data_IF_855706303727
#
_entry.id   IF_855706303727
#
_cell.length_a   1.000
_cell.length_b   1.000
_cell.length_c   1.000
_cell.angle_alpha   90.00
_cell.angle_beta   90.00
_cell.angle_gamma   90.00
#
_symmetry.space_group_name_H-M   'P 1'
#
loop_
_entity.id
_entity.type
_entity.pdbx_description
1 polymer ?
#
# COMPACT_ATOMS: atom_id res chain seq x y z
N UNK A 1 14.67 -5.87 1.59
CA UNK A 1 12.99 -6.24 1.82
C UNK A 1 12.24 -4.63 1.59
N UNK A 2 10.98 -4.69 1.34
CA UNK A 2 9.85 -3.52 0.93
C UNK A 2 9.27 -3.04 1.99
N UNK A 3 9.65 -1.74 2.99
CA UNK A 3 9.06 -1.38 4.10
C UNK A 3 7.65 -1.45 4.12
N UNK A 4 7.22 -1.92 5.08
CA UNK A 4 5.08 -2.08 5.25
C UNK A 4 4.83 -0.22 5.40
N UNK A 5 5.04 0.60 5.82
CA UNK A 5 5.00 1.71 5.46
C UNK A 5 4.90 2.82 4.20
N UNK A 6 5.76 1.92 3.03
CA UNK A 6 6.01 2.35 1.79
C UNK A 6 5.01 2.00 1.29
N UNK A 7 4.49 0.42 1.17
CA UNK A 7 3.03 -0.32 0.78
C UNK A 7 2.23 0.28 1.44
N UNK A 8 1.66 0.90 3.00
CA UNK A 8 0.77 1.46 3.27
C UNK A 8 0.59 2.79 3.01
N UNK A 9 1.58 3.53 2.69
CA UNK A 9 1.72 4.68 2.79
C UNK A 9 1.26 5.10 0.23
N UNK A 10 1.32 3.91 -0.02
CA UNK A 10 1.34 4.29 -1.83
C UNK A 10 0.16 3.90 -1.84
N UNK A 11 -0.91 2.62 -1.00
CA UNK A 11 -2.07 2.14 -0.80
C UNK A 11 -3.15 3.14 -0.93
N UNK A 12 -2.58 3.59 0.80
CA UNK A 12 -3.47 5.28 1.02
C UNK A 12 -3.39 6.09 0.49
N UNK A 13 -2.30 6.76 -0.33
CA UNK A 13 -2.19 7.87 -1.28
C UNK A 13 -3.48 7.62 -2.68
N UNK A 14 -3.25 6.40 -3.34
CA UNK A 14 -3.88 6.39 -4.50
C UNK A 14 -5.02 6.18 -3.70
N UNK A 15 -5.29 5.37 -2.72
CA UNK A 15 -7.45 5.44 -2.44
C UNK A 15 -7.58 6.93 -1.87
N UNK A 16 -6.59 7.46 -1.30
CA UNK A 16 -7.35 9.17 -1.48
C UNK A 16 -7.59 9.77 -2.28
N UNK A 17 -7.03 9.71 -3.44
CA UNK A 17 -7.17 10.19 -4.94
C UNK A 17 -8.92 9.63 -5.42
N UNK A 18 -8.13 8.29 -5.23
CA UNK A 18 -9.51 7.19 -6.13
C UNK A 18 -10.61 7.48 -5.97
N UNK A 19 -10.92 8.16 -4.34
CA UNK A 19 -11.89 8.74 -3.63
C UNK A 19 -12.29 10.18 -3.21
N UNK A 20 -11.89 10.94 -4.08
CA UNK A 20 -11.78 12.46 -4.24
C UNK A 20 -11.98 12.96 -2.85
N UNK A 21 -10.79 12.37 -1.80
CA UNK A 21 -10.17 12.86 -0.32
C UNK A 21 -9.16 13.89 -0.48
N UNK A 22 -8.80 14.17 -1.47
CA UNK A 22 -7.33 15.36 -1.22
C UNK A 22 -8.21 16.60 -2.10
N UNK A 23 -7.52 17.78 -0.85
CA UNK A 23 -7.67 19.09 -1.44
C UNK A 23 -6.93 19.72 -1.74
N UNK A 24 -6.79 20.63 -2.17
CA UNK A 24 -5.58 21.63 -2.63
C UNK A 24 -5.58 22.59 -2.89
N UNK A 25 -4.99 23.32 -2.30
CA UNK A 25 -5.02 25.19 -1.87
C UNK A 25 -3.99 25.32 -2.31
N UNK A 26 -3.62 27.19 -2.50
CA UNK A 26 -2.62 27.83 -2.99
C UNK A 26 -2.30 28.72 -1.69
N UNK A 27 -1.23 28.13 -0.76
CA UNK A 27 -0.91 28.72 -0.04
C UNK A 27 1.10 29.83 0.35
N UNK A 28 0.90 30.77 0.26
CA UNK A 28 2.03 31.62 0.05
C UNK A 28 3.14 31.20 -1.61
N UNK A 29 1.76 31.24 -2.79
CA UNK A 29 2.54 30.43 -3.85
C UNK A 29 3.15 29.20 -4.15
N UNK A 30 2.68 28.36 -2.90
CA UNK A 30 3.07 26.95 -2.82
C UNK A 30 1.49 25.91 -2.95
N UNK A 31 1.31 25.12 -3.82
CA UNK A 31 0.91 23.97 -3.33
C UNK A 31 0.88 22.86 -2.53
N UNK A 32 -0.22 23.15 -2.11
CA UNK A 32 -0.05 22.36 -0.47
C UNK A 32 -1.69 21.50 -0.44
N UNK A 33 -1.38 20.27 -0.56
CA UNK A 33 -2.50 19.23 -0.48
C UNK A 33 -2.54 18.80 0.83
N UNK A 34 -3.91 18.38 1.15
CA UNK A 34 -4.34 17.96 2.29
C UNK A 34 -5.10 16.78 2.06
N UNK A 35 -5.63 15.88 3.11
CA UNK A 35 -6.12 15.00 3.04
C UNK A 35 -7.37 15.35 3.95
N UNK A 36 -8.67 15.19 3.18
CA UNK A 36 -9.95 15.00 3.66
C UNK A 36 -10.03 13.86 4.38
N UNK A 37 -10.30 13.68 5.96
CA UNK A 37 -10.71 12.88 6.77
C UNK A 37 -12.12 12.25 7.10
N UNK A 38 -13.00 13.56 6.24
CA UNK A 38 -14.29 13.02 6.44
C UNK A 38 -15.30 12.44 5.64
N UNK A 39 -16.42 12.19 5.81
CA UNK A 39 -17.28 11.77 4.88
C UNK A 39 -18.12 12.89 4.27
N UNK A 40 -18.04 12.68 2.54
CA UNK A 40 -18.69 13.62 1.93
C UNK A 40 -20.43 13.88 2.48
N UNK A 41 -20.85 13.51 3.08
CA UNK A 41 -22.43 13.21 3.24
C UNK A 41 -23.02 14.26 5.04
N UNK A 42 -21.72 13.86 5.78
CA UNK A 42 -21.64 14.34 7.31
C UNK A 42 -19.98 14.70 7.58
N UNK A 43 -19.38 15.72 7.97
CA UNK A 43 -18.32 16.41 8.09
C UNK A 43 -17.81 15.95 9.52
N UNK A 44 -18.94 15.52 10.22
CA UNK A 44 -18.43 15.04 11.52
C UNK A 44 -17.92 13.37 11.39
N UNK A 45 -17.98 12.83 10.83
CA UNK A 45 -17.72 11.61 11.08
C UNK A 45 -16.70 11.16 9.89
N UNK A 46 -15.63 10.09 10.54
CA UNK A 46 -14.20 9.43 9.92
C UNK A 46 -15.23 9.29 8.34
N UNK A 47 -14.25 9.24 7.07
CA UNK A 47 -14.92 8.31 6.14
C UNK A 47 -13.66 6.89 6.26
N UNK A 48 -14.34 6.25 5.15
CA UNK A 48 -13.48 4.33 5.60
C UNK A 48 -12.07 4.69 5.25
N UNK A 49 -11.23 5.99 4.40
CA UNK A 49 -9.95 5.79 4.67
C UNK A 49 -9.16 6.10 5.40
N UNK A 50 -10.23 7.29 6.38
CA UNK A 50 -9.30 7.61 7.68
C UNK A 50 -9.22 6.89 8.62
N UNK A 51 -10.48 5.69 8.71
CA UNK A 51 -10.90 4.70 9.90
C UNK A 51 -9.79 3.57 9.36
N UNK A 52 -9.73 3.25 8.27
CA UNK A 52 -8.95 2.10 7.84
C UNK A 52 -7.25 2.51 8.40
N UNK A 53 -6.50 3.56 7.81
CA UNK A 53 -5.26 4.22 7.58
C UNK A 53 -5.04 4.36 8.84
N UNK A 54 -5.71 5.54 9.41
CA UNK A 54 -5.70 6.37 10.65
C UNK A 54 -5.39 7.87 10.30
N UNK A 55 -5.88 8.55 11.38
CA UNK A 55 -5.72 10.02 11.13
C UNK A 55 -4.86 10.89 12.12
N UNK A 56 -3.63 11.74 12.08
CA UNK A 56 -3.27 12.26 13.06
C UNK A 56 -3.71 12.55 14.26
N UNK A 57 -3.16 12.34 15.66
CA UNK A 57 -3.58 12.21 17.16
C UNK A 57 -4.40 14.41 17.05
N UNK A 58 -3.35 14.96 16.54
CA UNK A 58 -3.48 16.73 15.81
C UNK A 58 -3.94 16.60 14.98
N UNK A 59 -5.40 16.64 14.81
CA UNK A 59 -6.13 17.49 13.28
C UNK A 59 -6.18 18.85 13.68
N UNK A 60 -5.78 19.63 12.85
CA UNK A 60 -5.74 21.22 12.84
C UNK A 60 -6.93 21.58 11.64
N UNK A 61 -7.10 23.39 12.28
CA UNK A 61 -8.10 23.90 11.21
C UNK A 61 -9.45 23.33 11.78
N UNK A 62 -10.41 22.73 10.78
CA UNK A 62 -11.44 22.29 10.76
C UNK A 62 -12.06 20.75 11.13
N UNK A 63 -10.86 19.89 10.98
CA UNK A 63 -11.45 18.66 11.62
C UNK A 63 -10.93 18.43 13.11
N UNK A 64 -10.91 19.25 13.50
CA UNK A 64 -10.23 19.69 15.51
C UNK A 64 -11.43 18.60 16.48
N UNK A 65 -12.80 18.82 16.05
CA UNK A 65 -13.57 17.90 16.69
C UNK A 65 -14.31 16.22 16.07
N UNK A 66 -13.09 15.96 15.35
CA UNK A 66 -13.03 14.67 14.98
C UNK A 66 -12.03 13.52 16.16
N UNK A 67 -12.71 12.53 16.54
CA UNK A 67 -12.14 11.93 17.13
C UNK A 67 -11.45 10.77 16.54
N UNK A 68 -10.30 10.80 16.76
CA UNK A 68 -8.94 9.62 16.04
C UNK A 68 -9.69 8.08 16.48
N UNK A 69 -9.86 7.05 15.72
CA UNK A 69 -10.22 6.08 16.45
C UNK A 69 -9.00 4.90 15.90
N UNK A 70 -8.98 3.68 16.98
CA UNK A 70 -7.78 3.00 16.59
C UNK A 70 -7.78 2.85 15.21
N UNK A 71 -6.17 2.44 14.89
CA UNK A 71 -5.79 2.03 13.03
C UNK A 71 -6.31 0.59 12.47
N UNK A 72 -7.48 0.24 12.04
CA UNK A 72 -7.48 -1.36 11.57
C UNK A 72 -6.54 -2.02 10.30
N UNK A 73 -5.45 -1.25 9.64
CA UNK A 73 -4.46 -1.95 8.97
C UNK A 73 -3.32 -1.71 9.95
N UNK A 74 -2.46 -2.29 9.16
CA UNK A 74 -0.83 -2.77 9.76
C UNK A 74 -0.54 -3.86 8.53
N UNK A 75 0.83 -3.34 8.04
CA UNK A 75 1.37 -4.19 7.46
C UNK A 75 2.86 -3.77 7.35
N UNK A 76 3.37 -4.99 7.30
CA UNK A 76 4.17 -5.09 7.69
C UNK A 76 5.79 -5.53 6.58
N UNK A 77 7.20 -5.18 7.09
CA UNK A 77 7.70 -5.26 6.14
C UNK A 77 7.78 -6.87 5.47
N UNK A 78 7.95 -6.70 3.85
CA UNK A 78 8.00 -7.51 3.37
C UNK A 78 9.31 -8.07 2.73
N UNK A 79 9.58 -9.24 2.86
CA UNK A 79 11.19 -10.27 3.05
C UNK A 79 11.10 -11.09 1.47
N UNK A 80 12.23 -10.64 0.85
CA UNK A 80 12.05 -11.68 -0.16
C UNK A 80 12.01 -13.21 0.14
N UNK A 81 11.35 -13.98 -0.85
CA UNK A 81 11.45 -15.36 -0.45
C UNK A 81 12.95 -16.29 -0.50
N UNK A 82 13.03 -17.52 -0.03
CA UNK A 82 14.35 -17.80 -0.36
C UNK A 82 14.97 -17.94 -1.69
N UNK A 83 13.65 -18.43 -2.62
CA UNK A 83 13.72 -18.68 -4.14
C UNK A 83 14.26 -17.41 -4.52
N UNK A 84 13.93 -16.34 -3.92
CA UNK A 84 14.17 -14.83 -4.63
C UNK A 84 15.98 -14.60 -4.23
N UNK A 85 15.98 -15.01 -2.83
CA UNK A 85 17.42 -14.97 -2.25
C UNK A 85 18.52 -15.64 -3.65
N UNK A 86 18.39 -16.86 -3.66
CA UNK A 86 19.16 -18.06 -4.21
C UNK A 86 19.22 -17.26 -5.60
N UNK A 87 17.76 -16.79 -6.38
CA UNK A 87 17.84 -16.17 -7.80
C UNK A 87 18.69 -15.17 -7.63
N UNK A 88 18.97 -14.22 -7.09
CA UNK A 88 19.79 -13.30 -6.84
C UNK A 88 21.25 -13.57 -6.59
N UNK A 89 21.82 -14.79 -6.09
CA UNK A 89 23.17 -15.32 -5.39
C UNK A 89 23.46 -15.81 -7.05
N UNK A 90 22.53 -16.20 -7.94
CA UNK A 90 23.31 -17.05 -8.88
C UNK A 90 23.16 -15.77 -10.32
N UNK A 91 22.30 -14.98 -10.18
CA UNK A 91 22.48 -14.56 -11.35
C UNK A 91 23.30 -12.60 -11.22
N UNK A 92 23.58 -12.35 -9.90
CA UNK A 92 24.05 -11.12 -9.45
C UNK A 92 25.87 -11.92 -9.09
N UNK A 93 25.88 -12.86 -8.43
CA UNK A 93 27.00 -12.96 -7.52
C UNK A 93 26.97 -13.27 -6.20
N UNK A 94 27.47 -13.79 -5.35
CA UNK A 94 27.64 -13.77 -3.74
C UNK A 94 27.73 -12.78 -3.37
N UNK A 95 27.00 -12.38 -2.33
CA UNK A 95 26.57 -11.06 -1.91
C UNK A 95 25.98 -9.28 -2.50
N UNK A 96 25.50 -9.61 -3.83
CA UNK A 96 24.64 -8.67 -4.32
C UNK A 96 23.07 -9.37 -4.55
N UNK A 97 22.72 -7.96 -4.39
CA UNK A 97 20.94 -8.36 -4.00
C UNK A 97 20.35 -7.40 -5.38
N UNK A 98 21.04 -6.07 -5.60
CA UNK A 98 20.40 -5.33 -6.84
C UNK A 98 21.16 -5.27 -8.15
N UNK A 99 21.00 -4.44 -8.56
CA UNK A 99 21.19 -4.68 -9.99
C UNK A 99 21.57 -3.00 -10.41
N UNK A 100 22.64 -2.72 -11.23
CA UNK A 100 22.87 -1.25 -11.24
C UNK A 100 21.99 -0.75 -12.69
N UNK A 101 21.21 0.13 -12.60
CA UNK A 101 20.26 0.57 -13.43
C UNK A 101 21.13 1.93 -13.93
N UNK A 102 21.97 2.00 -15.43
CA UNK A 102 22.14 3.46 -15.54
C UNK A 102 21.19 4.37 -15.91
N UNK A 103 20.48 5.31 -15.93
CA UNK A 103 19.55 6.37 -16.41
C UNK A 103 20.56 7.17 -17.00
N UNK A 104 20.07 7.83 -18.24
CA UNK A 104 20.39 9.30 -18.77
C UNK A 104 20.33 10.46 -18.93
N UNK A 105 20.20 11.24 -18.41
CA UNK A 105 19.41 12.72 -18.26
C UNK A 105 20.13 13.24 -19.75
N UNK A 106 19.68 13.69 -21.06
CA UNK A 106 20.23 14.05 -22.08
C UNK A 106 19.64 15.57 -22.03
N UNK A 107 20.89 16.74 -21.90
CA UNK A 107 20.78 18.06 -22.39
C UNK A 107 19.75 18.00 -23.75
N UNK A 108 18.77 19.05 -23.57
CA UNK A 108 18.30 19.05 -24.80
C UNK A 108 18.64 20.17 -25.74
N UNK A 109 19.87 20.75 -25.49
CA UNK A 109 20.52 21.73 -26.09
C UNK A 109 21.97 21.31 -26.40
N UNK A 110 22.38 20.66 -25.26
CA UNK A 110 23.54 20.32 -25.89
C UNK A 110 24.32 18.95 -26.20
N UNK A 111 23.09 18.04 -25.91
CA UNK A 111 23.02 16.85 -26.15
C UNK A 111 24.15 16.04 -25.32
N UNK A 112 24.33 16.28 -24.29
CA UNK A 112 25.36 15.80 -23.20
C UNK A 112 24.51 15.00 -22.83
N UNK A 113 25.01 13.94 -22.34
CA UNK A 113 24.55 13.02 -21.42
C UNK A 113 25.25 12.83 -19.94
N UNK A 114 24.63 13.11 -18.81
CA UNK A 114 24.82 13.01 -17.41
C UNK A 114 24.02 11.31 -16.93
N UNK A 115 24.61 10.66 -17.02
CA UNK A 115 24.21 9.46 -16.48
C UNK A 115 24.45 9.18 -15.34
N UNK A 116 23.14 8.54 -14.41
CA UNK A 116 22.99 8.24 -13.12
C UNK A 116 23.03 7.23 -13.04
N UNK A 117 23.40 6.37 -11.86
CA UNK A 117 23.27 4.93 -11.76
C UNK A 117 22.43 5.04 -10.73
N UNK A 118 21.28 4.14 -10.68
CA UNK A 118 20.39 3.76 -9.45
C UNK A 118 20.29 2.07 -9.82
N UNK A 119 20.67 1.60 -7.82
CA UNK A 119 20.78 0.50 -7.83
C UNK A 119 18.74 -0.16 -7.89
N UNK A 120 18.30 -1.07 -8.44
CA UNK A 120 17.10 -1.49 -8.00
C UNK A 120 17.15 -3.27 -7.82
N UNK A 121 15.74 -3.09 -7.65
CA UNK A 121 15.33 -5.01 -7.03
C UNK A 121 15.36 -5.39 -8.69
N UNK A 122 16.15 -6.54 -8.99
CA UNK A 122 16.07 -7.19 -9.80
C UNK A 122 14.25 -7.97 -10.43
N UNK A 123 13.89 -7.65 -11.54
CA UNK A 123 12.54 -8.11 -11.95
C UNK A 123 12.14 -9.29 -11.94
N UNK A 124 11.07 -9.85 -11.47
CA UNK A 124 10.46 -11.28 -11.14
C UNK A 124 11.56 -11.41 -9.57
N UNK A 125 11.65 -10.52 -8.63
CA UNK A 125 11.62 -10.64 -7.11
C UNK A 125 10.45 -11.01 -6.56
N UNK A 126 10.52 -12.18 -5.65
CA UNK A 126 9.06 -12.28 -4.83
C UNK A 126 9.38 -11.53 -3.44
N UNK A 127 8.96 -11.39 -3.23
CA UNK A 127 8.30 -10.86 -1.39
C UNK A 127 7.45 -11.01 -0.84
N UNK A 128 6.94 -11.94 0.59
CA UNK A 128 6.23 -12.19 1.52
C UNK A 128 5.90 -11.14 1.91
N UNK A 129 4.61 -10.62 1.60
CA UNK A 129 4.05 -9.64 2.14
C UNK A 129 2.66 -10.45 3.54
N UNK A 130 2.88 -9.13 4.96
CA UNK A 130 1.97 -9.61 5.62
C UNK A 130 1.02 -8.52 5.72
N UNK A 131 -0.04 -8.38 5.78
CA UNK A 131 -1.39 -7.35 6.56
C UNK A 131 -2.28 -8.08 7.49
N UNK A 132 -2.15 -6.81 8.29
CA UNK A 132 -3.26 -7.74 9.26
C UNK A 132 -3.79 -6.20 9.51
N UNK A 133 -5.37 -6.77 9.41
CA UNK A 133 -6.44 -6.08 9.67
C UNK A 133 -7.57 -6.73 11.06
N UNK A 134 -7.31 -5.46 11.47
CA UNK A 134 -8.43 -5.03 12.79
C UNK A 134 -9.89 -4.94 12.32
N UNK A 135 -10.54 -5.71 13.42
CA UNK A 135 -12.01 -6.13 13.32
C UNK A 135 -12.64 -4.99 14.34
N UNK A 136 -12.88 -4.03 14.11
CA UNK A 136 -13.96 -3.62 15.82
C UNK A 136 -15.17 -3.43 15.82
N UNK A 137 -15.56 -2.93 14.39
CA UNK A 137 -17.12 -2.55 14.60
C UNK A 137 -17.68 -3.67 13.18
N UNK A 138 -18.58 -4.11 12.95
CA UNK A 138 -19.52 -4.78 11.77
C UNK A 138 -19.02 -4.64 10.09
N UNK A 139 -19.01 -3.20 10.07
CA UNK A 139 -18.77 -2.32 9.41
C UNK A 139 -17.00 -2.58 8.35
N UNK A 140 -16.38 -2.72 9.40
CA UNK A 140 -15.16 -3.24 9.43
C UNK A 140 -15.07 -4.56 8.25
N UNK A 141 -16.09 -5.46 8.60
CA UNK A 141 -16.08 -6.55 7.65
C UNK A 141 -15.91 -5.78 6.00
N UNK A 142 -17.00 -5.12 5.68
CA UNK A 142 -17.32 -4.28 4.48
C UNK A 142 -16.36 -3.49 3.47
N UNK A 143 -15.17 -2.33 4.86
CA UNK A 143 -14.30 -1.90 5.11
C UNK A 143 -12.82 -2.51 4.62
N UNK A 144 -13.01 -3.87 4.16
CA UNK A 144 -11.58 -4.92 4.19
C UNK A 144 -11.71 -4.80 2.39
N UNK A 145 -12.58 -4.66 1.98
CA UNK A 145 -12.68 -4.55 0.51
C UNK A 145 -11.84 -3.26 -0.28
N UNK A 146 -11.91 -2.46 0.95
CA UNK A 146 -10.93 -1.35 0.34
C UNK A 146 -9.26 -1.31 0.26
N UNK A 147 -9.24 -2.29 1.05
CA UNK A 147 -7.72 -2.61 0.90
C UNK A 147 -7.55 -3.07 0.12
N UNK A 148 -8.30 -4.04 -0.52
CA UNK A 148 -8.28 -5.02 -1.93
C UNK A 148 -8.18 -3.99 -3.24
N UNK A 149 -8.97 -2.89 -2.74
CA UNK A 149 -8.92 -2.04 -4.19
C UNK A 149 -7.73 -1.44 -4.40
N UNK A 150 -7.23 -0.62 -2.97
CA UNK A 150 -6.12 -0.16 -2.91
C UNK A 150 -4.88 -1.12 -3.12
N UNK A 151 -5.06 -2.47 -2.88
CA UNK A 151 -3.75 -3.48 -3.67
C UNK A 151 -4.04 -3.60 -5.19
N UNK A 152 -5.49 -3.33 -5.26
CA UNK A 152 -5.46 -3.41 -6.95
C UNK A 152 -4.77 -2.19 -7.75
N UNK A 153 -5.41 -0.98 -7.40
CA UNK A 153 -5.09 0.47 -7.98
C UNK A 153 -3.31 0.07 -7.66
N UNK A 154 -2.53 -0.12 -7.03
CA UNK A 154 -1.30 -0.39 -6.93
C UNK A 154 -0.83 -1.21 -8.23
N UNK A 155 -0.99 -2.21 -8.39
CA UNK A 155 -0.63 -3.11 -9.74
C UNK A 155 -0.27 -2.09 -11.10
N UNK A 156 -1.66 -1.34 -11.27
CA UNK A 156 -1.85 -0.60 -12.23
C UNK A 156 -0.97 0.84 -11.87
N UNK A 157 -0.12 1.04 -10.73
CA UNK A 157 0.54 2.09 -10.40
C UNK A 157 1.73 1.78 -10.71
N UNK A 158 2.74 2.31 -9.04
CA UNK A 158 4.30 1.83 -8.79
C UNK A 158 4.47 2.07 -7.31
N UNK A 159 5.62 1.35 -7.13
CA UNK A 159 5.71 1.15 -5.38
C UNK A 159 6.85 1.96 -5.64
N UNK A 160 7.78 2.70 -4.83
CA UNK A 160 8.93 3.22 -4.82
C UNK A 160 8.99 4.53 -5.82
N UNK A 161 10.15 4.77 -6.36
CA UNK A 161 10.80 5.48 -7.20
C UNK A 161 10.55 5.54 -8.81
N UNK A 162 10.75 6.43 -9.41
CA UNK A 162 11.01 6.38 -11.07
C UNK A 162 9.84 5.77 -11.42
N UNK A 163 8.63 5.41 -11.46
CA UNK A 163 7.87 4.91 -11.78
C UNK A 163 6.82 5.16 -13.19
N UNK A 164 7.09 6.09 -13.06
CA UNK A 164 7.04 6.64 -14.53
C UNK A 164 8.31 6.15 -15.38
N UNK A 165 9.59 6.28 -14.96
CA UNK A 165 10.17 5.28 -16.39
C UNK A 165 10.27 4.13 -16.08
N UNK A 166 9.46 3.26 -15.59
CA UNK A 166 9.41 1.88 -15.19
C UNK A 166 9.02 1.33 -14.26
N UNK A 167 9.73 1.52 -13.47
CA UNK A 167 10.16 1.17 -12.12
C UNK A 167 9.11 1.19 -11.38
N UNK A 168 8.83 -0.35 -10.62
CA UNK A 168 8.08 -0.55 -9.39
C UNK A 168 6.96 -0.58 -9.32
N UNK A 169 6.79 -1.52 -10.59
CA UNK A 169 5.74 -2.35 -11.03
C UNK A 169 5.67 -3.47 -9.90
N UNK A 170 4.49 -3.57 -9.14
CA UNK A 170 3.91 -4.49 -8.89
C UNK A 170 2.99 -5.11 -8.81
N UNK A 171 2.85 -7.19 -8.95
CA UNK A 171 1.62 -7.67 -8.61
C UNK A 171 1.58 -8.48 -7.52
N UNK A 172 0.32 -8.81 -7.22
CA UNK A 172 -0.04 -9.67 -5.76
C UNK A 172 -0.85 -10.79 -6.08
N UNK A 173 0.07 -11.95 -5.77
CA UNK A 173 -0.21 -13.27 -6.09
C UNK A 173 -0.77 -13.99 -4.38
N UNK A 174 -1.11 -15.37 -4.70
CA UNK A 174 -1.49 -16.31 -4.01
C UNK A 174 -1.96 -15.99 -2.52
N UNK A 175 -2.86 -14.66 -2.39
CA UNK A 175 -3.53 -14.01 -1.59
C UNK A 175 -4.22 -15.00 -0.46
N UNK A 176 -3.97 -15.34 0.70
CA UNK A 176 -4.52 -16.26 1.97
C UNK A 176 -5.47 -14.85 2.66
N UNK A 177 -6.52 -15.32 2.88
CA UNK A 177 -7.53 -14.34 3.75
C UNK A 177 -7.48 -15.38 5.11
N UNK A 178 -6.95 -15.01 6.38
CA UNK A 178 -7.31 -15.77 7.39
C UNK A 178 -7.97 -15.02 8.75
N UNK A 179 -9.28 -15.95 9.06
CA UNK A 179 -9.70 -14.74 10.26
C UNK A 179 -9.59 -15.50 11.66
N UNK A 180 -9.08 -14.42 12.61
CA UNK A 180 -8.71 -14.66 14.06
C UNK A 180 -9.90 -14.28 14.78
N UNK A 181 -10.79 -15.14 15.09
CA UNK A 181 -11.84 -14.25 16.14
C UNK A 181 -11.19 -14.02 17.75
N UNK A 182 -11.68 -13.58 18.40
CA UNK A 182 -11.76 -13.31 19.84
C UNK A 182 -11.54 -14.85 20.41
N UNK A 183 -12.48 -15.47 20.04
CA UNK A 183 -12.04 -17.12 21.02
C UNK A 183 -11.55 -17.71 20.45
N UNK A 184 -10.24 -17.48 19.28
CA UNK A 184 -8.74 -17.78 19.03
C UNK A 184 -7.82 -17.44 19.74
N UNK A 185 -7.86 -16.05 20.21
CA UNK A 185 -6.63 -15.81 21.10
C UNK A 185 -7.56 -15.59 22.46
N UNK A 186 -8.76 -16.65 22.89
CA UNK A 186 -9.00 -17.01 24.11
C UNK A 186 -8.52 -18.63 24.31
N UNK A 187 -7.71 -19.39 22.94
CA UNK A 187 -7.66 -20.39 22.63
C UNK A 187 -9.24 -21.27 23.12
N UNK A 188 -9.71 -20.93 22.50
CA UNK A 188 -10.95 -21.72 22.59
C UNK A 188 -11.68 -21.77 20.79
N UNK A 189 -10.73 -21.30 20.13
CA UNK A 189 -11.00 -21.63 18.85
C UNK A 189 -10.22 -21.90 17.65
N UNK A 190 -9.68 -22.39 16.22
CA UNK A 190 -8.91 -22.22 15.45
C UNK A 190 -8.77 -21.09 14.34
N UNK A 191 -7.96 -20.35 13.92
CA UNK A 191 -8.07 -19.61 12.86
C UNK A 191 -8.55 -20.18 11.89
N UNK A 192 -9.64 -19.54 11.08
CA UNK A 192 -11.00 -19.60 10.22
C UNK A 192 -9.89 -19.11 8.83
N UNK A 193 -9.57 -20.04 7.90
CA UNK A 193 -9.05 -19.76 6.39
C UNK A 193 -10.45 -19.20 5.54
N UNK A 194 -10.54 -18.27 5.40
CA UNK A 194 -11.82 -17.51 4.98
C UNK A 194 -11.87 -17.41 3.58
N UNK A 195 -10.98 -17.41 2.69
CA UNK A 195 -10.40 -17.63 1.04
C UNK A 195 -9.05 -17.69 0.91
N UNK A 196 -8.91 -18.30 -0.09
CA UNK A 196 -7.53 -18.27 -0.65
C UNK A 196 -7.77 -18.04 -2.22
N UNK A 197 -6.74 -17.35 -2.96
CA UNK A 197 -7.06 -16.30 -3.89
C UNK A 197 -5.55 -16.08 -4.90
N UNK A 198 -5.76 -16.57 -6.39
CA UNK A 198 -4.46 -16.49 -6.84
C UNK A 198 -4.23 -15.05 -7.57
N UNK A 199 -5.51 -14.40 -7.62
CA UNK A 199 -5.04 -12.90 -8.03
C UNK A 199 -5.75 -12.21 -6.98
N UNK A 200 -6.12 -10.81 -6.73
CA UNK A 200 -6.27 -9.49 -6.66
C UNK A 200 -7.88 -9.43 -6.88
N UNK A 201 -7.98 -9.70 -8.61
CA UNK A 201 -9.26 -9.25 -9.04
C UNK A 201 -10.35 -10.80 -8.50
N UNK A 202 -9.46 -12.05 -7.98
CA UNK A 202 -10.41 -13.29 -7.21
C UNK A 202 -10.76 -12.44 -5.97
N UNK A 203 -10.15 -12.50 -5.44
CA UNK A 203 -9.91 -11.64 -3.77
C UNK A 203 -11.27 -10.39 -3.73
N UNK A 204 -11.29 -9.05 -4.81
CA UNK A 204 -12.08 -8.45 -5.04
C UNK A 204 -13.49 -9.09 -5.56
N UNK A 205 -13.86 -10.08 -6.28
CA UNK A 205 -14.94 -10.82 -6.20
C UNK A 205 -15.38 -11.59 -5.31
N UNK A 206 -14.80 -12.30 -4.51
CA UNK A 206 -15.33 -12.73 -3.13
C UNK A 206 -16.28 -11.67 -2.34
N UNK A 207 -15.79 -10.35 -2.25
CA UNK A 207 -16.95 -9.06 -1.70
C UNK A 207 -18.21 -9.00 -2.69
N UNK A 208 -17.66 -9.34 -3.89
CA UNK A 208 -19.12 -8.82 -4.53
C UNK A 208 -20.14 -9.72 -4.35
N UNK A 209 -19.93 -10.75 -3.91
CA UNK A 209 -21.07 -12.29 -3.82
C UNK A 209 -21.30 -12.29 -2.19
N UNK A 210 -20.78 -11.39 -1.12
CA UNK A 210 -21.19 -11.36 0.25
C UNK A 210 -21.82 -10.68 0.50
#
# INVERSE_FOLDING_TARGET
YIPGSSLKGKMRSLLEWQYGLVEAEMENGKLKSQFKPVKQEDENQLNDIAIIFGIGANLSGKYKNLTPQPVRIKIYDAYPTKETIEKWKNELGAGLYTEIKTENAIDRITSAANPRQQERVPAGSEFEVEIVYEVFDEKDHQRLKVVFEGMKRLEDNYLGGGGSRGNGRVKFEEIKLIYKSKAFYEGKAQPQEKGSFETIDKALNFFKGA
#
